data_IF_290397587938
#
_entry.id   IF_290397587938
#
_cell.length_a   1.000
_cell.length_b   1.000
_cell.length_c   1.000
_cell.angle_alpha   90.00
_cell.angle_beta   90.00
_cell.angle_gamma   90.00
#
_symmetry.space_group_name_H-M   'P 1'
#
loop_
_entity.id
_entity.type
_entity.pdbx_description
1 polymer ?
#
# COMPACT_ATOMS: atom_id res chain seq x y z
N UNK A 1 22.01 -2.36 -19.94
CA UNK A 1 20.82 -1.45 -20.78
C UNK A 1 19.23 -1.12 -19.81
N UNK A 2 19.21 -0.25 -19.47
CA UNK A 2 17.54 -0.33 -18.27
C UNK A 2 16.46 -0.21 -19.47
N UNK A 3 16.00 -1.77 -18.91
CA UNK A 3 14.28 -1.75 -20.33
C UNK A 3 13.75 -0.78 -19.76
N UNK A 4 13.29 0.17 -20.74
CA UNK A 4 12.28 1.15 -20.22
C UNK A 4 11.06 0.47 -19.84
N UNK A 5 10.19 0.84 -19.02
CA UNK A 5 9.09 0.04 -18.16
C UNK A 5 8.11 0.88 -19.70
N UNK A 6 7.04 -0.18 -19.80
CA UNK A 6 5.86 0.50 -20.69
C UNK A 6 5.00 1.37 -19.88
N UNK A 7 4.07 2.21 -20.18
CA UNK A 7 3.70 3.26 -19.29
C UNK A 7 1.88 2.41 -19.28
N UNK A 8 1.31 1.21 -19.96
CA UNK A 8 0.42 0.57 -19.98
C UNK A 8 0.38 -0.54 -18.76
N UNK A 9 1.94 -1.22 -19.32
CA UNK A 9 2.50 -2.23 -17.90
C UNK A 9 2.70 -1.63 -16.13
N UNK A 10 3.03 -0.40 -16.38
CA UNK A 10 3.45 0.33 -15.39
C UNK A 10 1.99 0.62 -14.44
N UNK A 11 1.12 0.76 -14.92
CA UNK A 11 -0.73 1.22 -14.48
C UNK A 11 -1.38 0.21 -14.16
N UNK A 12 -0.75 -1.00 -15.21
CA UNK A 12 -1.86 -2.19 -14.91
C UNK A 12 -0.91 -2.58 -13.50
N UNK A 13 0.37 -3.14 -13.13
CA UNK A 13 1.06 -3.92 -12.27
C UNK A 13 0.60 -2.33 -11.15
N UNK A 14 0.64 -0.96 -11.08
CA UNK A 14 0.62 0.07 -9.96
C UNK A 14 -1.09 -0.54 -9.24
N UNK A 15 -2.16 -0.79 -10.18
CA UNK A 15 -3.32 -0.87 -9.88
C UNK A 15 -3.52 -2.48 -9.10
N UNK A 16 -2.83 -3.53 -9.31
CA UNK A 16 -3.14 -4.64 -8.77
C UNK A 16 -2.35 -4.84 -7.71
N UNK A 17 -1.44 -4.22 -7.65
CA UNK A 17 -0.22 -4.32 -5.79
C UNK A 17 -0.92 -3.28 -4.89
N UNK A 18 -0.66 -3.67 -3.46
CA UNK A 18 -1.17 -3.14 -2.36
C UNK A 18 0.12 -2.11 -2.01
N UNK A 19 0.69 -1.91 -2.31
CA UNK A 19 2.25 -1.48 -1.72
C UNK A 19 3.19 -1.14 -2.99
N UNK A 20 3.91 -0.02 -3.16
CA UNK A 20 5.23 0.13 -3.75
C UNK A 20 6.15 -0.61 -3.92
N UNK A 21 6.61 -1.29 -2.63
CA UNK A 21 7.37 -2.48 -2.46
C UNK A 21 7.28 -3.67 -3.66
N UNK A 22 5.82 -4.37 -3.57
CA UNK A 22 5.13 -4.81 -4.32
C UNK A 22 5.33 -4.79 -6.03
N UNK A 23 4.43 -3.15 -6.38
CA UNK A 23 5.51 -2.65 -7.98
C UNK A 23 6.86 -2.77 -8.19
N UNK A 24 7.81 -2.30 -7.28
CA UNK A 24 9.31 -2.50 -7.11
C UNK A 24 9.11 -3.55 -7.77
N UNK A 25 9.07 -4.72 -7.03
CA UNK A 25 9.67 -6.31 -7.08
C UNK A 25 8.74 -6.52 -8.42
N UNK A 26 7.87 -6.00 -8.49
CA UNK A 26 7.21 -7.39 -10.11
C UNK A 26 7.33 -6.07 -11.42
N UNK A 27 7.93 -5.32 -11.19
CA UNK A 27 8.55 -4.65 -12.08
C UNK A 27 10.39 -5.04 -12.40
N UNK A 28 11.25 -5.22 -11.41
CA UNK A 28 12.25 -5.51 -10.92
C UNK A 28 13.31 -4.10 -11.05
N UNK A 29 12.50 -2.87 -10.01
CA UNK A 29 12.91 -1.40 -10.07
C UNK A 29 13.22 -1.39 -8.65
N UNK A 30 13.43 -0.51 -8.61
CA UNK A 30 13.95 0.20 -7.34
C UNK A 30 12.54 0.91 -6.91
N UNK A 31 11.82 1.39 -5.51
CA UNK A 31 10.77 1.84 -5.24
C UNK A 31 11.15 2.93 -5.76
N UNK A 32 12.40 3.98 -5.55
CA UNK A 32 12.88 5.46 -6.03
C UNK A 32 12.09 6.04 -7.21
N UNK A 33 12.63 4.79 -8.22
CA UNK A 33 12.19 4.82 -9.72
C UNK A 33 10.92 4.33 -9.75
N UNK A 34 10.02 3.74 -9.08
CA UNK A 34 8.89 3.36 -9.26
C UNK A 34 7.89 4.82 -9.15
N UNK A 35 8.24 5.43 -7.54
CA UNK A 35 7.72 6.72 -7.34
C UNK A 35 7.98 7.79 -8.08
N UNK A 36 9.33 8.11 -8.52
CA UNK A 36 9.43 8.94 -9.59
C UNK A 36 8.90 8.92 -10.84
N UNK A 37 8.31 7.25 -11.34
CA UNK A 37 7.46 7.28 -12.43
C UNK A 37 5.70 7.45 -12.43
N UNK A 38 5.29 7.71 -11.21
CA UNK A 38 4.34 7.55 -10.93
C UNK A 38 3.96 9.09 -10.43
N UNK A 39 5.18 9.70 -9.88
CA UNK A 39 4.99 11.38 -9.73
C UNK A 39 5.16 11.30 -10.97
N UNK A 40 6.09 11.59 -12.05
CA UNK A 40 5.69 11.83 -13.43
C UNK A 40 4.06 11.53 -14.46
N UNK A 41 3.88 10.34 -14.51
CA UNK A 41 2.21 10.07 -14.68
C UNK A 41 1.55 10.80 -14.16
N UNK A 42 1.48 11.06 -12.90
CA UNK A 42 0.57 12.08 -12.31
C UNK A 42 0.59 13.69 -12.66
N UNK A 43 2.05 13.90 -12.60
CA UNK A 43 2.24 15.43 -13.35
C UNK A 43 1.54 15.39 -15.10
N UNK A 44 1.56 14.25 -15.78
CA UNK A 44 0.88 13.98 -16.61
C UNK A 44 -0.39 14.08 -16.87
N UNK A 45 -1.27 13.83 -15.81
CA UNK A 45 -2.97 13.72 -15.56
C UNK A 45 -3.28 12.38 -15.86
N UNK A 46 -2.30 11.54 -15.72
CA UNK A 46 -2.72 9.89 -15.55
C UNK A 46 -2.96 9.87 -13.82
N UNK A 47 -4.34 8.95 -13.97
CA UNK A 47 -4.97 9.15 -12.71
C UNK A 47 -4.32 7.97 -11.81
N UNK A 48 -2.84 7.64 -11.49
CA UNK A 48 -2.32 6.90 -10.81
C UNK A 48 -2.14 7.27 -9.18
N UNK A 49 -3.44 6.40 -8.39
CA UNK A 49 -3.53 6.52 -6.78
C UNK A 49 -2.45 6.81 -6.07
N UNK A 50 -2.53 6.88 -5.06
CA UNK A 50 -1.35 6.63 -4.01
C UNK A 50 -1.53 5.88 -3.04
N UNK A 51 -0.72 4.89 -2.62
CA UNK A 51 -0.67 3.88 -1.96
C UNK A 51 -1.23 4.59 -0.69
N UNK A 52 -2.16 4.78 0.27
CA UNK A 52 -2.49 4.74 1.12
C UNK A 52 -1.98 4.03 2.11
N UNK A 53 -0.96 4.44 3.27
CA UNK A 53 -0.76 3.28 3.89
C UNK A 53 -2.53 2.24 4.97
N UNK A 54 -2.76 1.26 4.51
CA UNK A 54 -3.41 0.61 5.23
C UNK A 54 -3.77 1.46 6.66
N UNK A 55 -4.87 1.52 7.02
CA UNK A 55 -5.91 2.41 8.27
C UNK A 55 -4.62 2.94 9.22
N UNK A 56 -4.86 4.20 8.53
CA UNK A 56 -4.10 5.27 10.14
C UNK A 56 -3.57 4.58 11.24
N UNK A 57 -2.20 4.28 11.55
CA UNK A 57 -1.76 4.12 12.94
C UNK A 57 -2.97 4.08 14.23
N UNK A 58 -3.76 5.09 14.47
CA UNK A 58 -4.72 5.57 14.80
C UNK A 58 -6.08 4.34 15.14
N UNK A 59 -6.42 4.29 13.77
CA UNK A 59 -7.61 3.11 13.43
C UNK A 59 -6.56 1.12 13.79
N UNK A 60 -5.67 1.28 13.78
CA UNK A 60 -5.12 -0.28 14.45
C UNK A 60 -5.22 -0.43 15.63
N UNK A 61 -4.84 1.11 16.17
CA UNK A 61 -4.57 1.02 17.60
C UNK A 61 -6.31 1.18 18.40
N UNK A 62 -6.85 1.29 17.95
CA UNK A 62 -8.22 1.85 18.08
C UNK A 62 -8.54 0.09 17.74
N UNK A 63 -8.47 -0.52 16.69
CA UNK A 63 -8.81 -2.26 16.65
C UNK A 63 -7.97 -3.21 17.49
N UNK A 64 -6.87 -2.78 18.07
CA UNK A 64 -6.36 -3.65 19.00
C UNK A 64 -7.01 -3.62 20.36
N UNK A 65 -7.35 -2.38 20.71
CA UNK A 65 -7.64 -1.90 22.07
C UNK A 65 -9.45 -2.38 21.97
N UNK A 66 -9.48 -2.59 20.82
CA UNK A 66 -11.54 -3.21 21.30
C UNK A 66 -10.80 -4.41 21.31
N UNK A 67 -10.14 -5.08 20.33
CA UNK A 67 -9.91 -6.50 20.68
C UNK A 67 -9.17 -6.99 22.26
N UNK A 68 -8.72 -6.45 23.01
CA UNK A 68 -7.91 -6.67 23.66
C UNK A 68 -9.34 -6.43 24.95
N UNK A 69 -10.72 -5.52 24.90
CA UNK A 69 -11.35 -5.19 25.26
C UNK A 69 -12.22 -6.86 25.52
N UNK A 70 -12.65 -7.16 24.41
CA UNK A 70 -13.48 -8.59 23.77
C UNK A 70 -12.68 -9.70 24.89
N UNK A 71 -11.13 -9.63 24.98
CA UNK A 71 -10.64 -11.08 25.78
C UNK A 71 -10.83 -10.65 27.05
N UNK A 72 -11.10 -9.56 27.89
CA UNK A 72 -11.22 -8.78 29.08
C UNK A 72 -12.30 -9.38 29.51
N UNK A 73 -13.66 -8.77 28.26
CA UNK A 73 -14.93 -9.50 28.64
C UNK A 73 -14.96 -10.83 29.37
N UNK A 74 -14.83 -11.59 28.10
CA UNK A 74 -14.82 -12.82 28.55
C UNK A 74 -13.99 -13.48 29.51
N UNK A 75 -12.74 -13.26 29.73
CA UNK A 75 -12.26 -13.75 31.27
C UNK A 75 -12.70 -12.88 32.35
N UNK A 76 -13.41 -12.36 32.92
CA UNK A 76 -14.13 -12.01 33.68
C UNK A 76 -15.28 -12.85 33.62
N UNK A 77 -15.93 -13.18 32.78
CA UNK A 77 -17.34 -13.94 32.54
C UNK A 77 -17.17 -15.50 32.87
N UNK A 78 -15.88 -15.89 32.92
CA UNK A 78 -15.93 -17.26 32.99
C UNK A 78 -14.69 -17.76 34.53
N UNK A 79 -14.69 -16.68 35.42
CA UNK A 79 -14.34 -16.84 36.50
C UNK A 79 -16.20 -17.08 37.47
#
# INVERSE_FOLDING_TARGET
MSKRIDNREFVVTWLNSESIEEVAKALGRSKGAVAAKATELRKRGVQVPKFTKKLSETAQKLEVAQLNSLINKHQKEGR
#
